data_IF_269952071249
#
_entry.id   IF_269952071249
#
_cell.length_a   1.000
_cell.length_b   1.000
_cell.length_c   1.000
_cell.angle_alpha   90.00
_cell.angle_beta   90.00
_cell.angle_gamma   90.00
#
_symmetry.space_group_name_H-M   'P 1'
#
loop_
_entity.id
_entity.type
_entity.pdbx_description
1 polymer ?
#
# COMPACT_ATOMS: atom_id res chain seq x y z
N UNK A 1 13.46 -3.18 11.03
CA UNK A 1 12.29 -2.36 10.04
C UNK A 1 11.82 -3.64 9.29
N UNK A 2 10.71 -3.62 9.39
CA UNK A 2 9.59 -4.53 8.53
C UNK A 2 9.65 -4.07 6.88
N UNK A 3 9.22 -4.93 6.27
CA UNK A 3 9.49 -4.33 4.78
C UNK A 3 7.86 -5.43 4.26
N UNK A 4 6.81 -4.36 4.13
CA UNK A 4 5.61 -5.36 3.91
C UNK A 4 5.07 -4.68 2.33
N UNK A 5 4.66 -5.62 1.61
CA UNK A 5 3.52 -5.71 0.68
C UNK A 5 2.30 -5.63 0.61
N UNK A 6 1.88 -4.68 0.15
CA UNK A 6 0.01 -4.82 -0.03
C UNK A 6 -0.45 -5.26 -1.05
N UNK A 7 -1.07 -5.94 -1.73
CA UNK A 7 -1.88 -6.49 -2.80
C UNK A 7 -3.35 -6.22 -2.35
N UNK A 8 -3.79 -5.47 -3.50
CA UNK A 8 -5.13 -5.14 -3.06
C UNK A 8 -5.22 -3.72 -2.19
N UNK A 9 -4.29 -3.00 -2.23
CA UNK A 9 -4.00 -2.51 -0.88
C UNK A 9 -5.19 -0.39 -0.74
N UNK A 10 -6.20 -0.94 -1.59
CA UNK A 10 -7.59 -0.01 -1.42
C UNK A 10 -8.49 -1.11 -1.39
N UNK A 11 -8.36 -1.91 -0.50
CA UNK A 11 -9.47 -2.98 -0.12
C UNK A 11 -9.40 -1.97 1.54
N UNK A 12 -11.18 -1.80 2.36
CA UNK A 12 -10.52 -1.70 3.69
C UNK A 12 -9.87 -2.59 4.53
N UNK A 13 -9.35 -4.01 4.28
CA UNK A 13 -9.12 -4.85 5.10
C UNK A 13 -7.76 -4.83 5.02
N UNK A 14 -6.86 -4.37 3.47
CA UNK A 14 -5.33 -3.94 3.87
C UNK A 14 -5.23 -2.76 3.91
N UNK A 15 -5.89 -1.67 3.88
CA UNK A 15 -6.33 -0.20 4.11
C UNK A 15 -5.99 -0.53 5.75
N UNK A 16 -6.63 -0.99 6.97
CA UNK A 16 -6.47 -0.79 8.27
C UNK A 16 -5.18 -1.91 8.81
N UNK A 17 -4.76 -2.85 7.60
CA UNK A 17 -3.79 -3.77 8.37
C UNK A 17 -2.59 -3.08 8.00
N UNK A 18 -2.44 -1.81 6.78
CA UNK A 18 -1.49 -0.87 6.56
C UNK A 18 -1.15 0.30 7.51
N UNK A 19 -2.58 0.41 8.20
CA UNK A 19 -2.35 1.40 9.63
C UNK A 19 -1.77 0.88 10.65
N UNK A 20 -1.82 -0.53 11.26
CA UNK A 20 -1.28 -0.74 12.24
C UNK A 20 0.69 -1.19 11.52
N UNK A 21 0.89 -1.27 10.35
CA UNK A 21 2.28 -1.79 10.23
C UNK A 21 2.96 -0.12 10.03
N UNK A 22 2.13 0.98 9.55
CA UNK A 22 2.66 2.32 9.37
C UNK A 22 2.66 2.84 10.74
N UNK A 23 1.89 2.74 11.76
CA UNK A 23 2.43 3.02 13.20
C UNK A 23 3.19 2.30 13.81
N UNK A 24 4.15 1.24 13.12
CA UNK A 24 5.28 0.28 13.69
C UNK A 24 6.37 1.14 13.02
N UNK A 25 6.04 2.02 11.89
CA UNK A 25 7.15 2.38 10.93
C UNK A 25 7.76 1.90 10.03
N UNK A 26 6.95 1.06 9.29
CA UNK A 26 7.60 0.32 8.18
C UNK A 26 7.58 1.02 7.03
N UNK A 27 8.04 0.21 6.46
CA UNK A 27 8.45 0.31 4.82
C UNK A 27 7.12 -0.37 4.29
N UNK A 28 6.48 0.45 3.31
CA UNK A 28 5.08 -0.56 2.86
C UNK A 28 5.44 0.05 1.02
N UNK A 29 4.88 -1.55 0.45
CA UNK A 29 4.43 -1.16 -1.53
C UNK A 29 3.13 -1.89 -1.64
N UNK A 30 2.49 -0.67 -1.97
CA UNK A 30 0.75 -0.52 -2.32
C UNK A 30 0.70 -0.88 -3.36
N UNK A 31 0.07 -2.07 -3.65
CA UNK A 31 -0.65 -2.45 -5.25
C UNK A 31 -1.86 -2.75 -5.18
N UNK A 32 -2.83 -1.77 -6.22
CA UNK A 32 -3.91 -1.99 -6.84
C UNK A 32 -3.84 -1.46 -7.87
N UNK A 33 -5.04 -1.61 -8.77
CA UNK A 33 -5.57 -1.08 -9.52
C UNK A 33 -5.65 0.31 -10.37
N UNK A 34 -6.23 1.04 -9.44
CA UNK A 34 -6.30 2.44 -9.44
C UNK A 34 -5.56 3.52 -8.49
N UNK A 35 -4.40 3.91 -9.43
CA UNK A 35 -3.83 5.45 -8.78
C UNK A 35 -4.15 5.94 -7.72
N UNK A 36 -4.97 6.89 -8.06
CA UNK A 36 -5.82 7.54 -7.30
C UNK A 36 -5.86 7.35 -5.52
N UNK A 37 -6.65 6.19 -5.74
CA UNK A 37 -7.01 5.15 -4.63
C UNK A 37 -5.57 4.84 -3.76
N UNK A 38 -4.72 4.73 -4.59
CA UNK A 38 -3.12 4.43 -3.91
C UNK A 38 -2.28 5.55 -3.40
N UNK A 39 -2.65 6.90 -4.33
CA UNK A 39 -2.18 7.92 -3.52
C UNK A 39 -2.99 8.58 -2.25
N UNK A 40 -4.55 8.24 -2.05
CA UNK A 40 -5.18 8.22 -0.91
C UNK A 40 -4.07 7.31 0.12
N UNK A 41 -4.26 6.46 -0.06
CA UNK A 41 -3.86 5.30 0.75
C UNK A 41 -2.80 5.64 1.23
N UNK A 42 -1.42 5.97 0.17
CA UNK A 42 0.05 6.87 0.60
C UNK A 42 -0.02 7.08 0.96
N UNK A 43 -0.63 8.29 0.91
CA UNK A 43 -0.68 10.34 2.16
C UNK A 43 -1.18 9.96 3.61
N UNK A 44 -2.40 9.19 3.54
CA UNK A 44 -2.69 8.36 4.95
C UNK A 44 -1.64 7.90 5.70
N UNK A 45 -0.82 7.16 5.22
CA UNK A 45 0.31 6.12 5.93
C UNK A 45 1.34 6.91 6.06
N UNK A 46 1.50 7.34 5.48
CA UNK A 46 2.68 8.70 5.18
C UNK A 46 2.62 9.34 6.57
N UNK A 47 1.67 9.88 6.65
CA UNK A 47 1.05 10.84 8.06
C UNK A 47 0.94 9.80 9.48
N UNK A 48 0.42 8.73 9.09
CA UNK A 48 0.68 7.90 9.94
C UNK A 48 1.79 7.41 10.76
N UNK A 49 2.94 7.86 9.84
CA UNK A 49 4.49 7.02 10.49
C UNK A 49 5.36 6.02 10.08
N UNK A 50 4.47 5.94 8.39
CA UNK A 50 5.62 4.70 7.72
C UNK A 50 6.76 5.38 7.36
N UNK A 51 7.84 4.73 7.22
CA UNK A 51 9.26 5.29 7.23
C UNK A 51 9.29 5.47 5.53
N UNK A 52 8.56 4.87 4.86
CA UNK A 52 8.87 4.90 3.68
C UNK A 52 6.94 4.10 2.84
N UNK A 53 6.54 4.53 2.11
CA UNK A 53 5.58 3.99 1.53
C UNK A 53 5.71 4.26 -0.69
N UNK A 54 5.44 3.00 -1.32
CA UNK A 54 5.98 3.23 -2.63
C UNK A 54 4.79 2.68 -3.31
N UNK A 55 4.32 2.78 -4.38
CA UNK A 55 2.81 2.41 -4.98
C UNK A 55 3.06 1.94 -6.80
N UNK A 56 2.41 0.55 -6.56
CA UNK A 56 2.71 0.34 -7.94
C UNK A 56 1.25 -0.37 -8.52
N UNK A 57 0.67 0.93 -9.41
CA UNK A 57 -0.65 0.46 -10.30
C UNK A 57 -0.90 -0.52 -11.33
N UNK A 58 -1.79 -1.64 -10.72
CA UNK A 58 -1.29 -3.08 -11.61
C UNK A 58 -2.72 -3.49 -11.73
N UNK A 59 -2.72 -3.99 -12.58
CA UNK A 59 -4.14 -5.69 -12.35
C UNK A 59 -3.45 -7.01 -12.21
N UNK A 60 -3.76 -7.37 -10.92
CA UNK A 60 -3.30 -8.63 -10.75
C UNK A 60 -3.53 -10.02 -11.41
N UNK A 61 -4.96 -10.12 -12.27
CA UNK A 61 -5.79 -10.33 -12.70
C UNK A 61 -4.25 -10.59 -14.70
N UNK A 62 -3.70 -9.55 -14.91
CA UNK A 62 -3.19 -9.56 -16.38
C UNK A 62 -1.97 -10.56 -16.33
N UNK A 63 -1.80 -10.95 -16.06
CA UNK A 63 -0.33 -12.10 -15.34
C UNK A 63 0.51 -11.98 -16.36
N UNK A 64 0.24 -11.95 -17.78
CA UNK A 64 1.16 -11.36 -19.13
C UNK A 64 1.71 -10.33 -18.81
N UNK A 65 1.80 -9.12 -18.14
CA UNK A 65 2.84 -7.83 -18.19
C UNK A 65 3.46 -8.18 -16.64
N UNK A 66 3.67 -8.62 -15.60
CA UNK A 66 4.11 -8.69 -14.25
C UNK A 66 5.47 -9.39 -14.46
#
# INVERSE_FOLDING_TARGET
MNKVVLFGATSAIAHETARCFAREGAELLLIARNSDKLKVVQDDLRTLGASKVMTYACDLAEIQGH
#
